data_IF_366024293042
#
_entry.id   IF_366024293042
#
_cell.length_a   1.000
_cell.length_b   1.000
_cell.length_c   1.000
_cell.angle_alpha   90.00
_cell.angle_beta   90.00
_cell.angle_gamma   90.00
#
_symmetry.space_group_name_H-M   'P 1'
#
loop_
_entity.id
_entity.type
_entity.pdbx_description
1 polymer ?
#
# COMPACT_ATOMS: atom_id res chain seq x y z
N UNK A 1 -6.41 38.56 -12.44
CA UNK A 1 -6.48 37.38 -11.28
C UNK A 1 -4.64 37.12 -10.97
N UNK A 2 -4.50 37.59 -9.68
CA UNK A 2 -2.50 37.17 -8.94
C UNK A 2 -2.60 35.48 -9.10
N UNK A 3 -1.50 35.25 -9.87
CA UNK A 3 -1.24 34.29 -9.66
C UNK A 3 -0.18 33.59 -8.09
N UNK A 4 -1.12 32.98 -7.19
CA UNK A 4 -0.86 32.48 -6.28
C UNK A 4 -0.03 31.62 -6.45
N UNK A 5 1.78 32.18 -6.01
CA UNK A 5 2.81 31.10 -5.85
C UNK A 5 3.09 30.09 -7.59
N UNK A 6 3.07 30.70 -8.65
CA UNK A 6 2.64 30.10 -9.85
C UNK A 6 1.78 29.12 -10.21
N UNK A 7 0.63 29.21 -9.98
CA UNK A 7 -0.76 28.77 -10.09
C UNK A 7 -1.35 29.71 -11.19
N UNK A 8 -1.45 29.25 -12.04
CA UNK A 8 -2.42 30.06 -13.20
C UNK A 8 -3.79 30.57 -12.67
N UNK A 9 -4.50 29.64 -11.84
CA UNK A 9 -5.59 30.25 -10.32
C UNK A 9 -5.50 29.05 -9.32
N UNK A 10 -6.59 29.33 -8.94
CA UNK A 10 -7.04 28.90 -7.35
C UNK A 10 -7.64 27.45 -7.90
N UNK A 11 -8.06 27.16 -8.99
CA UNK A 11 -8.83 25.78 -9.78
C UNK A 11 -7.49 25.17 -10.03
N UNK A 12 -6.40 25.56 -10.55
CA UNK A 12 -5.35 24.83 -10.58
C UNK A 12 -4.52 24.06 -9.19
N UNK A 13 -4.46 25.19 -8.86
CA UNK A 13 -4.42 25.00 -7.58
C UNK A 13 -5.20 23.61 -6.33
N UNK A 14 -6.30 23.73 -6.10
CA UNK A 14 -7.06 22.70 -5.51
C UNK A 14 -6.49 21.31 -6.54
N UNK A 15 -6.69 21.66 -8.01
CA UNK A 15 -6.27 20.21 -8.69
C UNK A 15 -5.23 19.46 -8.45
N UNK A 16 -3.86 20.37 -8.10
CA UNK A 16 -2.83 19.90 -7.40
C UNK A 16 -2.71 19.13 -6.65
N UNK A 17 -3.35 19.90 -5.62
CA UNK A 17 -3.66 19.59 -3.96
C UNK A 17 -4.46 18.21 -4.30
N UNK A 18 -5.50 18.25 -4.59
CA UNK A 18 -6.21 16.92 -4.87
C UNK A 18 -5.50 15.50 -5.36
N UNK A 19 -4.79 16.18 -6.62
CA UNK A 19 -4.01 14.89 -7.09
C UNK A 19 -3.06 14.16 -6.39
N UNK A 20 -2.26 15.20 -5.31
CA UNK A 20 -1.15 14.69 -4.25
C UNK A 20 -1.66 14.13 -3.05
N UNK A 21 -2.98 15.02 -2.30
CA UNK A 21 -3.39 13.48 -1.59
C UNK A 21 -3.89 12.49 -2.29
N UNK A 22 -4.43 11.92 -3.53
CA UNK A 22 -4.82 11.13 -4.00
C UNK A 22 -3.77 9.94 -4.28
N UNK A 23 -2.47 10.50 -4.40
CA UNK A 23 -0.95 10.19 -4.40
C UNK A 23 -0.59 9.40 -3.57
N UNK A 24 -0.28 10.23 -2.27
CA UNK A 24 -0.08 9.91 -1.11
C UNK A 24 -0.70 8.92 -0.25
N UNK A 25 -2.00 8.87 -0.56
CA UNK A 25 -2.83 7.38 -0.14
C UNK A 25 -2.57 6.33 -0.62
N UNK A 26 -2.41 6.34 -2.14
CA UNK A 26 -2.20 5.25 -2.92
C UNK A 26 -0.99 4.44 -2.36
N UNK A 27 0.37 5.34 -2.16
CA UNK A 27 1.59 5.01 -1.91
C UNK A 27 0.99 4.14 -0.35
N UNK A 28 0.49 4.59 0.58
CA UNK A 28 0.32 4.16 1.61
C UNK A 28 -0.44 2.74 1.57
N UNK A 29 -1.60 2.51 0.32
CA UNK A 29 -2.15 1.53 0.39
C UNK A 29 -1.18 0.40 -0.78
N UNK A 30 -0.16 0.89 -1.17
CA UNK A 30 0.97 -0.29 -1.87
C UNK A 30 2.06 -0.39 -0.65
N UNK A 31 2.44 0.19 0.36
CA UNK A 31 3.18 0.09 1.15
C UNK A 31 2.77 -1.29 2.22
N UNK A 32 1.29 -1.01 2.53
CA UNK A 32 0.48 -2.58 3.01
C UNK A 32 0.07 -3.35 2.39
N UNK A 33 -0.25 -3.22 0.76
CA UNK A 33 0.03 -4.58 0.24
C UNK A 33 1.31 -5.58 -0.08
N UNK A 34 2.81 -4.78 0.11
CA UNK A 34 3.93 -4.98 0.38
C UNK A 34 4.59 -5.51 1.18
N UNK A 35 3.75 -5.14 2.57
CA UNK A 35 4.19 -5.46 3.68
C UNK A 35 3.09 -7.12 3.62
N UNK A 36 2.13 -7.08 3.22
CA UNK A 36 1.29 -8.22 3.10
C UNK A 36 2.08 -9.55 2.26
N UNK A 37 2.44 -9.01 1.24
CA UNK A 37 3.10 -9.89 0.07
C UNK A 37 4.59 -10.23 0.88
N UNK A 38 5.68 -9.78 1.74
CA UNK A 38 6.71 -9.82 2.29
C UNK A 38 6.25 -11.18 3.25
N UNK A 39 4.98 -10.90 4.03
CA UNK A 39 4.73 -12.06 5.46
C UNK A 39 4.33 -13.33 4.61
N UNK A 40 3.44 -12.82 3.51
CA UNK A 40 3.30 -14.35 2.59
C UNK A 40 4.62 -14.86 2.05
N UNK A 41 5.60 -13.83 1.50
CA UNK A 41 6.74 -15.09 1.19
C UNK A 41 7.47 -15.43 1.70
N UNK A 42 7.71 -15.34 3.28
CA UNK A 42 8.33 -15.49 4.23
C UNK A 42 7.98 -16.85 4.76
N UNK A 43 6.58 -16.98 4.25
CA UNK A 43 6.06 -18.49 4.80
C UNK A 43 6.25 -19.58 3.58
N UNK A 44 7.60 -20.30 3.95
CA UNK A 44 8.46 -21.70 3.18
C UNK A 44 7.21 -22.64 3.35
N UNK A 45 6.65 -22.95 2.27
CA UNK A 45 5.86 -24.11 1.95
C UNK A 45 5.94 -25.14 2.94
N UNK A 46 7.02 -25.59 2.92
CA UNK A 46 7.62 -27.11 3.23
C UNK A 46 7.97 -26.74 5.16
N UNK A 47 7.71 -25.57 5.43
CA UNK A 47 7.92 -25.56 6.93
C UNK A 47 6.17 -24.95 7.14
N UNK A 48 5.51 -25.15 6.44
CA UNK A 48 3.72 -25.12 6.77
C UNK A 48 3.65 -26.15 6.73
N UNK A 49 3.80 -27.08 5.76
CA UNK A 49 3.65 -28.64 5.57
C UNK A 49 4.17 -29.59 6.86
N UNK A 50 5.48 -29.18 7.05
CA UNK A 50 5.81 -30.10 8.37
C UNK A 50 5.49 -29.27 9.67
N UNK A 51 4.47 -27.83 9.76
CA UNK A 51 3.74 -27.89 11.21
C UNK A 51 2.38 -28.56 10.89
N UNK A 52 2.06 -28.50 9.99
CA UNK A 52 0.68 -29.34 9.78
C UNK A 52 1.09 -30.78 9.93
N UNK A 53 2.03 -31.41 9.31
CA UNK A 53 1.98 -32.89 9.78
C UNK A 53 2.42 -32.78 11.31
N UNK A 54 2.85 -32.06 11.99
CA UNK A 54 3.15 -31.98 13.43
C UNK A 54 1.94 -31.44 14.04
N UNK A 55 0.58 -31.22 13.88
CA UNK A 55 -0.49 -31.06 14.61
C UNK A 55 -0.95 -32.36 14.73
N UNK A 56 -1.14 -32.29 16.30
CA UNK A 56 -2.00 -33.37 17.07
C UNK A 56 -3.56 -33.76 16.43
N UNK A 57 -4.20 -33.13 15.31
CA UNK A 57 -5.50 -33.40 15.01
C UNK A 57 -4.73 -33.99 13.27
N UNK A 58 -5.72 -35.40 13.56
CA UNK A 58 -5.54 -35.73 11.73
C UNK A 58 -6.75 -35.03 11.23
N UNK A 59 -6.02 -34.94 9.91
CA UNK A 59 -6.42 -34.35 8.65
C UNK A 59 -7.74 -35.01 8.48
#
# INVERSE_FOLDING_TARGET
>A
MRTVSGHKSVNTLLEDLIRAHKMARMRGELDTLQAHLQRVADVNVDHLVSRLNMAPFEV
#
